data_IF_313921388704
#
_entry.id   IF_313921388704
#
_cell.length_a   1.000
_cell.length_b   1.000
_cell.length_c   1.000
_cell.angle_alpha   90.00
_cell.angle_beta   90.00
_cell.angle_gamma   90.00
#
_symmetry.space_group_name_H-M   'P 1'
#
loop_
_entity.id
_entity.type
_entity.pdbx_description
1 polymer ?
#
# COMPACT_ATOMS: atom_id res chain seq x y z
N UNK A 1 0.77 -16.97 10.96
CA UNK A 1 1.47 -16.03 10.29
C UNK A 1 0.01 -16.16 8.96
N UNK A 2 -1.33 -14.99 8.90
CA UNK A 2 -2.04 -14.45 7.89
C UNK A 2 -1.82 -13.47 6.57
N UNK A 3 -2.82 -14.08 5.60
CA UNK A 3 -2.79 -12.87 4.72
C UNK A 3 -2.99 -11.11 5.75
N UNK A 4 -4.15 -11.56 6.34
CA UNK A 4 -4.78 -10.74 7.12
C UNK A 4 -3.65 -9.40 8.33
N UNK A 5 -3.08 -10.84 8.55
CA UNK A 5 -2.18 -10.37 9.89
C UNK A 5 -0.70 -9.41 9.30
N UNK A 6 -0.62 -10.06 8.30
CA UNK A 6 0.39 -8.81 7.18
C UNK A 6 -0.13 -7.80 6.84
N UNK A 7 -0.97 -7.69 6.11
CA UNK A 7 -1.44 -6.51 5.83
C UNK A 7 -2.18 -5.91 6.15
N UNK A 8 -2.81 -6.22 7.35
CA UNK A 8 -3.79 -5.33 7.77
C UNK A 8 -3.93 -5.10 9.76
N UNK A 9 -3.46 -6.81 9.78
CA UNK A 9 -3.80 -6.45 11.69
C UNK A 9 -2.28 -6.49 12.23
N UNK A 10 -1.02 -6.59 11.43
CA UNK A 10 0.55 -6.33 12.62
C UNK A 10 0.52 -4.69 12.79
N UNK A 11 1.20 -4.53 13.64
CA UNK A 11 1.26 -3.36 14.32
C UNK A 11 2.07 -2.17 13.08
N UNK A 12 2.65 -2.84 12.12
CA UNK A 12 3.34 -2.11 10.79
C UNK A 12 2.91 -1.69 10.03
N UNK A 13 1.57 -2.77 9.57
CA UNK A 13 0.63 -2.63 8.74
C UNK A 13 -0.44 -1.67 9.16
N UNK A 14 -0.79 -1.25 10.14
CA UNK A 14 -1.94 -0.21 11.05
C UNK A 14 -0.89 0.90 10.61
N UNK A 15 0.68 1.14 10.92
CA UNK A 15 1.23 2.07 11.09
C UNK A 15 1.81 3.02 9.50
N UNK A 16 1.92 1.84 8.71
CA UNK A 16 2.10 1.83 7.14
C UNK A 16 1.08 2.74 6.40
N UNK A 17 -0.35 1.76 6.46
CA UNK A 17 -1.91 2.53 6.14
C UNK A 17 -1.95 4.10 7.38
N UNK A 18 -1.49 4.15 8.16
CA UNK A 18 -2.21 5.74 8.78
C UNK A 18 -0.84 6.23 8.29
N UNK A 19 0.03 6.01 8.11
CA UNK A 19 1.45 7.20 7.15
C UNK A 19 0.85 8.02 6.06
N UNK A 20 0.18 6.66 5.14
CA UNK A 20 -0.35 7.27 4.15
C UNK A 20 -1.68 7.73 3.90
N UNK A 21 -2.76 8.23 5.04
CA UNK A 21 -3.82 8.70 5.54
C UNK A 21 -4.75 7.80 5.53
N UNK A 22 -4.84 6.45 5.87
CA UNK A 22 -5.98 5.41 5.48
C UNK A 22 -5.99 4.88 6.55
N UNK A 23 -7.52 4.63 6.70
CA UNK A 23 -8.15 4.31 7.85
C UNK A 23 -8.18 2.78 7.81
N UNK A 24 -8.09 1.71 8.41
CA UNK A 24 -8.13 0.43 8.66
C UNK A 24 -9.20 -0.03 9.43
N UNK A 25 -10.05 0.51 10.03
CA UNK A 25 -10.56 0.58 11.34
C UNK A 25 -12.30 -0.03 10.87
N UNK A 26 -12.56 -0.15 9.48
CA UNK A 26 -13.85 0.24 9.65
C UNK A 26 -14.99 -1.07 9.21
N UNK A 27 -14.22 -2.21 8.83
CA UNK A 27 -14.87 -3.59 8.80
C UNK A 27 -14.33 -4.92 9.21
N UNK A 28 -15.05 -5.60 9.28
CA UNK A 28 -14.75 -7.22 10.29
C UNK A 28 -14.54 -7.94 9.06
N UNK A 29 -13.72 -7.63 7.90
CA UNK A 29 -13.88 -8.51 6.75
C UNK A 29 -12.18 -8.82 6.40
N UNK A 30 -11.71 -9.87 5.77
CA UNK A 30 -10.23 -9.81 6.04
C UNK A 30 -9.66 -9.22 4.49
N UNK A 31 -10.43 -8.69 3.69
CA UNK A 31 -10.74 -7.75 2.24
C UNK A 31 -9.58 -6.63 2.37
N UNK A 32 -8.41 -6.67 2.38
CA UNK A 32 -7.50 -5.17 2.20
C UNK A 32 -8.29 -3.81 1.43
N UNK A 33 -9.56 -4.47 -0.13
CA UNK A 33 -10.15 -3.76 -0.82
C UNK A 33 -11.46 -3.00 -0.32
N UNK A 34 -11.83 -3.31 0.20
CA UNK A 34 -12.95 -3.66 1.22
C UNK A 34 -12.62 -2.75 2.77
N UNK A 35 -11.57 -3.10 3.29
CA UNK A 35 -11.39 -2.28 4.85
C UNK A 35 -11.27 -0.88 4.62
N UNK A 36 -10.18 -0.85 3.46
CA UNK A 36 -9.18 0.98 3.04
C UNK A 36 -10.07 1.57 2.30
N UNK A 37 -11.02 2.42 2.96
CA UNK A 37 -11.32 4.09 2.59
C UNK A 37 -10.61 4.78 1.54
N UNK A 38 -11.27 4.93 0.40
CA UNK A 38 -10.51 5.90 -0.23
C UNK A 38 -10.05 7.61 0.47
N UNK A 39 -9.46 8.09 0.50
CA UNK A 39 -9.26 9.79 0.91
C UNK A 39 -10.04 10.36 -0.37
N UNK A 40 -11.28 10.52 -0.58
CA UNK A 40 -11.70 10.98 -1.88
C UNK A 40 -11.09 12.41 -2.15
N UNK A 41 -10.46 13.40 -1.57
CA UNK A 41 -10.11 14.27 -1.25
C UNK A 41 -8.73 14.65 -1.66
N UNK A 42 -7.69 13.38 -1.54
CA UNK A 42 -6.22 12.68 -2.20
C UNK A 42 -6.15 11.94 -3.12
N UNK A 43 -7.29 11.23 -3.43
CA UNK A 43 -6.76 10.12 -4.14
C UNK A 43 -7.63 9.74 -5.03
N UNK A 44 -7.05 9.59 -6.33
CA UNK A 44 -8.09 9.43 -7.55
C UNK A 44 -8.97 8.38 -7.29
N UNK A 45 -9.96 7.78 -7.91
CA UNK A 45 -10.55 6.84 -7.86
C UNK A 45 -10.11 5.43 -8.83
N UNK A 46 -9.79 6.39 -10.23
CA UNK A 46 -8.68 5.83 -10.95
C UNK A 46 -7.89 5.24 -10.21
N UNK A 47 -7.67 3.74 -10.97
CA UNK A 47 -6.69 2.60 -10.43
C UNK A 47 -6.63 2.86 -8.65
N UNK A 48 -7.18 3.15 -8.02
CA UNK A 48 -7.09 2.90 -6.73
C UNK A 48 -7.02 1.52 -5.96
N UNK A 49 -7.79 1.11 -6.61
CA UNK A 49 -7.71 -0.81 -5.90
C UNK A 49 -6.14 -1.18 -6.44
N UNK A 50 -5.61 -0.59 -7.21
CA UNK A 50 -4.16 -1.33 -8.12
C UNK A 50 -3.32 -0.08 -6.96
N UNK A 51 -3.45 0.34 -6.75
CA UNK A 51 -2.76 1.45 -5.63
C UNK A 51 -2.64 0.87 -4.34
N UNK A 52 -3.65 0.31 -4.08
CA UNK A 52 -3.74 -0.92 -2.89
C UNK A 52 -3.31 -2.18 -2.83
N UNK A 53 -3.23 -2.34 -3.72
CA UNK A 53 -2.25 -3.75 -4.18
C UNK A 53 -0.86 -3.51 -4.11
N UNK A 54 -0.72 -2.08 -4.41
CA UNK A 54 1.04 -2.10 -4.95
C UNK A 54 1.24 -1.76 -3.47
N UNK A 55 0.64 -1.57 -2.89
CA UNK A 55 0.95 -1.07 -1.04
C UNK A 55 0.68 -2.49 -0.16
N UNK A 56 0.31 -3.53 -0.58
CA UNK A 56 -0.05 -4.69 0.11
C UNK A 56 0.92 -5.60 -0.73
N UNK A 57 1.88 -5.44 -1.61
CA UNK A 57 2.78 -6.24 -2.57
C UNK A 57 4.17 -5.70 -0.94
N UNK A 58 3.90 -4.59 -1.26
CA UNK A 58 5.32 -3.83 -0.41
C UNK A 58 5.06 -4.13 1.23
N UNK A 59 4.19 -4.27 1.75
CA UNK A 59 3.85 -5.08 3.44
C UNK A 59 4.15 -6.57 3.18
N UNK A 60 4.24 -7.31 1.77
CA UNK A 60 4.38 -8.92 1.95
C UNK A 60 5.88 -9.03 1.23
N UNK A 61 6.96 -7.83 0.43
CA UNK A 61 7.93 -8.10 0.58
C UNK A 61 8.85 -7.88 2.11
N UNK A 62 8.24 -7.05 2.12
CA UNK A 62 8.86 -6.53 4.03
C UNK A 62 8.80 -7.59 4.96
N UNK A 63 7.72 -8.36 4.75
CA UNK A 63 7.65 -9.32 5.71
C UNK A 63 8.56 -10.82 5.00
N UNK A 64 8.47 -10.84 3.87
CA UNK A 64 9.00 -12.11 3.62
C UNK A 64 10.88 -11.34 4.20
N UNK A 65 11.32 -10.23 3.77
CA UNK A 65 12.88 -9.78 3.94
C UNK A 65 13.20 -9.94 5.16
N UNK A 66 12.21 -9.64 6.13
CA UNK A 66 12.13 -10.16 7.53
C UNK A 66 12.53 -11.71 7.46
N UNK A 67 11.97 -12.54 7.49
CA UNK A 67 11.80 -14.12 7.20
C UNK A 67 13.17 -14.54 6.96
N UNK A 68 13.49 -14.46 5.58
CA UNK A 68 14.15 -14.84 4.69
C UNK A 68 16.04 -14.20 4.40
N UNK A 69 16.03 -12.98 4.70
CA UNK A 69 17.39 -12.00 4.81
C UNK A 69 17.44 -11.48 6.35
N UNK A 70 16.27 -11.32 7.28
CA UNK A 70 16.36 -11.20 8.47
C UNK A 70 16.31 -9.32 8.59
N UNK A 71 16.13 -9.14 7.31
CA UNK A 71 15.88 -7.22 7.27
C UNK A 71 14.96 -6.71 7.74
N UNK A 72 15.09 -5.79 9.08
CA UNK A 72 14.00 -5.27 9.10
C UNK A 72 14.18 -3.68 9.05
N UNK A 73 13.60 -3.57 7.88
CA UNK A 73 13.22 -2.17 7.44
C UNK A 73 12.25 -1.78 7.81
N UNK A 74 12.31 -0.10 8.19
CA UNK A 74 11.58 0.75 8.96
C UNK A 74 10.59 1.02 8.17
N UNK A 75 9.16 1.72 8.75
CA UNK A 75 8.21 2.31 8.05
C UNK A 75 8.57 3.27 6.91
N UNK A 76 9.78 4.05 7.15
CA UNK A 76 10.01 4.90 5.87
C UNK A 76 10.33 4.58 4.84
N UNK A 77 11.65 3.41 5.05
CA UNK A 77 11.96 2.55 4.11
C UNK A 77 10.79 1.77 3.06
N UNK A 78 10.06 1.64 3.83
CA UNK A 78 8.63 0.60 3.39
C UNK A 78 7.88 1.46 2.16
N UNK A 79 7.89 2.81 2.80
CA UNK A 79 6.71 4.02 2.02
C UNK A 79 7.69 4.59 0.80
N UNK A 80 8.95 4.44 0.89
CA UNK A 80 10.00 4.68 -0.04
C UNK A 80 9.65 3.87 -1.13
N UNK A 81 10.40 2.62 -0.70
CA UNK A 81 10.23 1.48 -1.71
C UNK A 81 8.53 1.58 -2.56
N UNK A 82 7.42 1.70 -1.86
CA UNK A 82 6.42 1.55 -2.25
C UNK A 82 6.15 2.82 -3.03
N UNK A 83 6.88 3.70 -2.92
CA UNK A 83 7.00 5.14 -4.23
C UNK A 83 7.21 4.65 -5.14
N UNK A 84 8.48 3.94 -4.96
CA UNK A 84 9.37 3.69 -6.49
C UNK A 84 8.75 2.38 -7.05
N UNK A 85 7.72 1.19 -6.75
CA UNK A 85 7.37 0.71 -7.27
C UNK A 85 5.83 1.21 -7.83
N UNK A 86 5.20 2.29 -7.10
CA UNK A 86 3.99 2.90 -7.96
C UNK A 86 4.47 3.68 -9.24
N UNK A 87 5.95 4.90 -8.64
CA UNK A 87 6.62 5.36 -9.61
C UNK A 87 7.10 4.25 -11.15
N UNK A 88 7.43 2.70 -10.96
CA UNK A 88 7.29 2.33 -12.04
C UNK A 88 6.09 1.68 -12.80
N UNK A 89 4.82 1.86 -12.05
CA UNK A 89 3.84 0.96 -12.42
C UNK A 89 3.07 2.18 -13.48
N UNK A 90 3.70 3.40 -13.31
CA UNK A 90 3.23 4.26 -14.63
C UNK A 90 3.55 3.72 -16.37
N UNK A 91 4.33 3.09 -16.54
CA UNK A 91 4.65 2.12 -17.45
C UNK A 91 3.79 1.08 -17.68
N UNK A 92 2.68 0.46 -17.11
CA UNK A 92 2.03 -0.65 -17.42
C UNK A 92 0.18 0.11 -17.49
N UNK A 93 0.23 1.36 -17.45
CA UNK A 93 -0.61 2.78 -17.51
C UNK A 93 -0.72 2.85 -18.91
N UNK A 94 -1.97 3.13 -19.63
CA UNK A 94 -2.08 3.61 -20.63
C UNK A 94 -1.47 5.21 -20.37
N UNK A 95 -0.92 5.94 -21.27
CA UNK A 95 -0.73 7.28 -21.53
C UNK A 95 -1.58 8.72 -20.76
N UNK A 96 -3.12 8.07 -21.20
CA UNK A 96 -3.89 9.29 -20.20
C UNK A 96 -4.28 9.12 -19.11
N UNK A 97 -3.62 7.80 -18.42
CA UNK A 97 -3.59 7.71 -17.03
C UNK A 97 -2.46 7.64 -16.29
N UNK A 98 -1.56 7.98 -16.92
CA UNK A 98 -0.41 8.27 -15.58
C UNK A 98 -0.03 9.30 -15.19
N UNK A 99 -0.94 10.30 -14.81
CA UNK A 99 -1.40 11.24 -14.01
C UNK A 99 -1.34 10.97 -12.79
N UNK A 100 -2.47 9.69 -12.30
CA UNK A 100 -2.43 9.22 -11.47
C UNK A 100 -1.61 8.88 -10.38
N UNK A 101 -0.41 8.20 -10.85
CA UNK A 101 0.73 8.19 -10.00
C UNK A 101 1.55 8.88 -9.67
N UNK A 102 1.22 10.25 -10.16
CA UNK A 102 1.60 11.53 -9.63
C UNK A 102 0.60 11.82 -8.06
N UNK A 103 -0.45 12.20 -8.39
CA UNK A 103 -0.94 11.48 -7.23
C UNK A 103 -1.38 10.79 -5.94
N UNK A 104 -0.46 9.61 -6.62
CA UNK A 104 -0.52 8.45 -5.41
C UNK A 104 0.51 8.95 -4.82
N UNK A 105 1.88 9.77 -5.21
CA UNK A 105 2.84 10.42 -4.48
C UNK A 105 2.80 11.93 -3.81
N UNK A 106 1.47 12.34 -3.93
CA UNK A 106 1.73 13.79 -3.68
C UNK A 106 1.69 13.75 -2.33
#
# INVERSE_FOLDING_TARGET
ETTAHILLQCEFAARFWEELGMDISSSDTDSVLLRISRPQAMMPEKHFSTFILLCCWELWKRRNNVVFRGERATIQETLRACRADVELWKHRLRQEDRWVVAAWCA
#
